data_IF_809705628777
#
_entry.id   IF_809705628777
#
_cell.length_a   1.000
_cell.length_b   1.000
_cell.length_c   1.000
_cell.angle_alpha   90.00
_cell.angle_beta   90.00
_cell.angle_gamma   90.00
#
_symmetry.space_group_name_H-M   'P 1'
#
loop_
_entity.id
_entity.type
_entity.pdbx_description
1 polymer ?
#
# COMPACT_ATOMS: atom_id res chain seq x y z
N UNK A 1 -4.77 -13.84 6.25
CA UNK A 1 -3.14 -13.38 5.48
C UNK A 1 -2.59 -11.92 5.50
N UNK A 2 -1.72 -11.79 6.28
CA UNK A 2 -1.09 -10.22 5.76
C UNK A 2 -0.12 -10.63 5.38
N UNK A 3 -0.06 -9.23 4.00
CA UNK A 3 1.38 -9.71 3.31
C UNK A 3 1.54 -7.90 2.78
N UNK A 4 2.63 -7.96 2.49
CA UNK A 4 3.47 -6.50 2.36
C UNK A 4 4.33 -7.39 0.91
N UNK A 5 4.08 -6.64 0.13
CA UNK A 5 4.49 -6.47 -2.04
C UNK A 5 5.35 -5.42 -1.77
N UNK A 6 6.58 -5.28 -2.00
CA UNK A 6 7.26 -3.46 -2.34
C UNK A 6 7.73 -4.58 -3.98
N UNK A 7 9.05 -2.70 -4.48
CA UNK A 7 9.42 -3.02 -5.61
C UNK A 7 9.53 -1.99 -6.16
N UNK A 8 10.46 -1.49 -6.98
CA UNK A 8 10.33 -0.38 -8.36
C UNK A 8 9.11 0.33 -8.98
N UNK A 9 9.28 1.43 -9.10
CA UNK A 9 8.10 2.07 -10.30
C UNK A 9 8.06 1.30 -11.47
N UNK A 10 6.73 0.35 -11.76
CA UNK A 10 6.51 -0.35 -12.96
C UNK A 10 6.99 -1.18 -12.47
N UNK A 11 7.17 -2.07 -11.63
CA UNK A 11 8.22 -3.34 -11.75
C UNK A 11 7.06 -4.68 -11.73
N UNK A 12 5.58 -4.72 -11.81
CA UNK A 12 4.98 -5.34 -11.78
C UNK A 12 3.97 -5.53 -10.23
N UNK A 13 4.25 -5.13 -9.31
CA UNK A 13 3.73 -5.17 -8.28
C UNK A 13 2.43 -5.27 -7.30
N UNK A 14 1.94 -3.99 -8.22
CA UNK A 14 0.27 -3.85 -8.33
C UNK A 14 -0.68 -4.93 -8.54
N UNK A 15 -0.20 -6.12 -9.98
CA UNK A 15 -0.15 -6.81 -10.65
C UNK A 15 -0.03 -8.17 -9.83
N UNK A 16 1.06 -8.11 -9.24
CA UNK A 16 1.18 -9.35 -8.12
C UNK A 16 0.36 -9.53 -7.17
N UNK A 17 0.02 -8.25 -6.60
CA UNK A 17 -0.38 -7.89 -5.14
C UNK A 17 -2.36 -8.03 -5.28
N UNK A 18 -2.20 -7.36 -6.52
CA UNK A 18 -3.93 -8.01 -7.33
C UNK A 18 -3.87 -9.29 -7.21
N UNK A 19 -3.05 -10.15 -8.07
CA UNK A 19 -3.04 -11.54 -7.96
C UNK A 19 -3.36 -12.19 -7.06
N UNK A 20 -2.30 -11.94 -5.95
CA UNK A 20 -2.54 -12.76 -4.58
C UNK A 20 -3.07 -12.31 -3.90
N UNK A 21 -4.60 -11.42 -3.97
CA UNK A 21 -5.44 -10.80 -3.24
C UNK A 21 -6.41 -12.05 -3.63
N UNK A 22 -6.60 -11.93 -5.18
CA UNK A 22 -7.31 -12.78 -5.49
C UNK A 22 -7.10 -14.07 -5.53
N UNK A 23 -6.00 -14.83 -5.20
CA UNK A 23 -5.90 -15.93 -4.82
C UNK A 23 -6.35 -16.41 -3.52
N UNK A 24 -6.59 -15.74 -2.71
CA UNK A 24 -6.87 -15.48 -1.45
C UNK A 24 -8.27 -15.47 -0.75
N UNK A 25 -9.03 -14.76 -1.96
CA UNK A 25 -10.98 -14.54 -1.60
C UNK A 25 -11.32 -14.59 -3.29
N UNK A 26 -12.55 -15.34 -2.95
CA UNK A 26 -13.19 -15.64 -4.37
C UNK A 26 -14.31 -14.59 -4.42
N UNK A 27 -14.82 -13.62 -2.99
CA UNK A 27 -15.94 -13.09 -2.94
C UNK A 27 -15.15 -11.51 -2.85
N UNK A 28 -16.53 -10.62 -2.07
CA UNK A 28 -15.97 -8.90 -2.84
C UNK A 28 -14.63 -8.48 -2.09
N UNK A 29 -13.66 -8.00 -2.48
CA UNK A 29 -12.83 -7.42 -2.73
C UNK A 29 -12.27 -5.81 -2.45
N UNK A 30 -11.86 -4.90 -1.61
CA UNK A 30 -11.73 -3.82 -0.87
C UNK A 30 -10.07 -3.40 -1.65
N UNK A 31 -10.48 -2.62 -2.18
CA UNK A 31 -8.97 -1.84 -2.99
C UNK A 31 -9.03 -0.38 -2.18
N UNK A 32 -8.26 -0.30 -1.33
CA UNK A 32 -7.88 0.95 -0.76
C UNK A 32 -6.74 2.00 -1.10
N UNK A 33 -7.65 2.88 -2.03
CA UNK A 33 -6.57 3.68 -3.35
C UNK A 33 -6.28 5.11 -2.15
N UNK A 34 -4.81 4.97 -2.08
CA UNK A 34 -4.11 6.12 -1.42
C UNK A 34 -3.76 7.10 -2.21
N UNK A 35 -3.77 7.76 -3.65
CA UNK A 35 -3.15 8.43 -4.72
C UNK A 35 -4.41 9.28 -4.40
N UNK A 36 -3.60 10.79 -4.45
CA UNK A 36 -4.44 12.10 -4.82
C UNK A 36 -4.43 11.79 -6.04
N UNK A 37 -5.77 11.94 -6.71
CA UNK A 37 -6.03 12.04 -8.63
C UNK A 37 -5.97 13.78 -8.93
N UNK A 38 -5.32 14.46 -8.55
CA UNK A 38 -4.90 16.15 -8.50
C UNK A 38 -4.78 16.27 -9.97
N UNK A 39 -4.04 15.68 -10.59
CA UNK A 39 -3.34 15.90 -11.98
C UNK A 39 -4.18 15.14 -12.99
N UNK A 40 -3.81 15.19 -14.87
CA UNK A 40 -3.97 14.25 -15.72
C UNK A 40 -3.53 12.99 -15.57
N UNK A 41 -2.23 12.90 -14.92
CA UNK A 41 -1.51 11.94 -15.35
C UNK A 41 -1.85 10.94 -14.28
N UNK A 42 -1.97 12.02 -12.83
CA UNK A 42 -2.51 10.75 -11.97
C UNK A 42 -3.71 9.70 -11.84
N UNK A 43 -4.85 10.63 -12.82
CA UNK A 43 -6.24 10.37 -13.60
C UNK A 43 -5.78 9.14 -14.64
N UNK A 44 -4.70 9.43 -15.32
CA UNK A 44 -4.69 8.33 -16.33
C UNK A 44 -3.96 7.34 -15.82
N UNK A 45 -3.16 7.17 -14.48
CA UNK A 45 -3.05 6.10 -13.84
C UNK A 45 -3.99 5.28 -12.97
N UNK A 46 -5.03 6.28 -12.34
CA UNK A 46 -5.99 5.78 -11.78
C UNK A 46 -7.34 4.88 -12.72
N UNK A 47 -7.36 5.24 -13.58
CA UNK A 47 -8.21 5.06 -14.95
C UNK A 47 -7.35 3.25 -15.32
N UNK A 48 -5.90 3.62 -14.99
CA UNK A 48 -5.16 2.23 -15.68
C UNK A 48 -5.25 1.06 -14.51
N UNK A 49 -5.49 1.33 -13.68
CA UNK A 49 -5.43 0.26 -12.19
C UNK A 49 -6.67 0.08 -12.19
N UNK A 50 -7.67 1.01 -12.15
CA UNK A 50 -9.31 0.95 -12.22
C UNK A 50 -9.78 -0.44 -13.42
N UNK A 51 -8.98 -0.11 -14.35
CA UNK A 51 -9.33 -1.30 -16.04
C UNK A 51 -8.40 -2.57 -15.85
N UNK A 52 -7.10 -2.57 -14.70
CA UNK A 52 -6.46 -3.49 -14.32
C UNK A 52 -7.50 -4.44 -13.36
N UNK A 53 -8.40 -3.86 -13.01
CA UNK A 53 -9.36 -4.69 -11.64
C UNK A 53 -10.69 -4.78 -12.30
N UNK A 54 -11.56 -4.86 -13.52
CA UNK A 54 -12.77 -4.81 -14.19
C UNK A 54 -12.69 -6.02 -13.60
N UNK A 55 -13.85 -6.48 -13.50
CA UNK A 55 -14.45 -8.38 -13.92
C UNK A 55 -13.41 -9.24 -12.58
N UNK A 56 -12.85 -8.27 -11.77
CA UNK A 56 -11.73 -9.03 -10.65
C UNK A 56 -12.84 -9.09 -9.05
N UNK A 57 -14.13 -8.01 -8.97
CA UNK A 57 -14.84 -8.28 -8.05
C UNK A 57 -14.27 -7.27 -6.82
N UNK A 58 -13.50 -6.32 -7.32
CA UNK A 58 -13.17 -5.06 -6.35
C UNK A 58 -13.81 -4.29 -6.42
N UNK A 59 -14.41 -3.43 -5.13
CA UNK A 59 -15.05 -2.41 -4.81
C UNK A 59 -14.22 -1.08 -4.57
N UNK A 60 -14.17 -0.01 -4.55
CA UNK A 60 -12.75 0.79 -4.47
C UNK A 60 -13.21 1.79 -3.26
N UNK A 61 -12.35 2.17 -2.30
CA UNK A 61 -12.50 3.05 -1.17
C UNK A 61 -11.30 3.90 -1.20
N UNK A 62 -11.46 5.38 -1.45
CA UNK A 62 -10.51 6.34 -1.35
C UNK A 62 -10.16 6.66 0.16
N UNK A 63 -8.48 6.67 0.27
CA UNK A 63 -8.34 7.04 1.70
C UNK A 63 -7.45 7.28 1.29
N UNK A 64 -6.42 8.98 0.90
CA UNK A 64 -5.52 9.38 0.90
C UNK A 64 -4.78 9.64 1.84
N UNK A 65 -5.69 9.84 3.00
CA UNK A 65 -5.38 9.97 4.49
C UNK A 65 -5.92 9.49 5.71
N UNK A 66 -5.42 9.39 6.67
CA UNK A 66 -6.54 9.04 8.06
C UNK A 66 -6.57 7.52 8.12
N UNK A 67 -5.98 6.96 7.97
CA UNK A 67 -6.35 5.37 7.57
C UNK A 67 -6.05 4.22 9.18
N UNK A 68 -5.86 5.55 10.34
CA UNK A 68 -6.28 5.08 11.20
C UNK A 68 -7.99 5.09 12.24
N UNK A 69 -8.57 6.24 10.85
CA UNK A 69 -10.13 6.26 11.61
C UNK A 69 -10.86 5.19 10.19
N UNK A 70 -10.39 4.57 9.00
CA UNK A 70 -11.28 3.81 8.59
C UNK A 70 -11.55 2.71 9.20
N UNK A 71 -12.79 2.67 8.57
CA UNK A 71 -14.00 1.71 8.88
C UNK A 71 -13.88 0.91 7.99
N UNK A 72 -13.65 -0.25 7.91
CA UNK A 72 -14.15 -1.42 6.79
C UNK A 72 -14.87 -2.35 7.54
N UNK A 73 -15.85 -3.37 6.60
CA UNK A 73 -16.33 -4.16 7.10
C UNK A 73 -15.66 -4.84 7.57
N UNK A 74 -15.85 -6.14 8.88
CA UNK A 74 -14.99 -7.51 9.22
C UNK A 74 -15.30 -8.49 8.13
N UNK A 75 -13.81 -9.23 8.60
CA UNK A 75 -13.91 -10.33 7.52
C UNK A 75 -13.11 -9.58 5.90
N UNK A 76 -13.40 -8.28 5.58
CA UNK A 76 -13.23 -8.21 4.12
C UNK A 76 -11.75 -8.97 3.71
N UNK A 77 -11.38 -8.70 2.31
CA UNK A 77 -10.02 -8.46 1.83
C UNK A 77 -9.83 -7.83 1.04
N UNK A 78 -8.21 -7.18 1.70
CA UNK A 78 -8.20 -5.99 1.45
C UNK A 78 -6.80 -5.47 0.75
N UNK A 79 -6.76 -5.06 -0.23
CA UNK A 79 -5.40 -4.19 -1.07
C UNK A 79 -5.46 -2.68 -0.85
N UNK A 80 -4.52 -2.49 0.13
CA UNK A 80 -3.94 -1.26 0.74
C UNK A 80 -3.14 -1.07 -0.94
N UNK A 81 -3.17 0.19 -1.39
CA UNK A 81 -2.25 0.61 -2.83
C UNK A 81 -2.55 1.99 -2.91
N UNK A 82 -1.04 2.61 -2.49
CA UNK A 82 0.37 2.64 -1.60
C UNK A 82 0.59 2.92 -0.52
N UNK A 83 1.62 2.52 0.29
CA UNK A 83 1.98 3.53 1.72
C UNK A 83 3.02 4.45 1.31
N UNK A 84 3.36 4.74 0.25
CA UNK A 84 4.18 5.75 -0.20
C UNK A 84 3.56 6.82 -0.61
N UNK A 85 2.10 6.80 -0.90
CA UNK A 85 1.41 7.62 -1.83
C UNK A 85 1.10 7.84 -0.40
N UNK A 86 0.46 6.76 0.53
CA UNK A 86 -0.02 7.41 2.33
C UNK A 86 0.75 8.15 2.79
N UNK A 87 2.00 7.81 3.01
CA UNK A 87 2.99 8.45 3.68
C UNK A 87 3.19 9.84 3.34
N UNK A 88 3.93 10.32 2.09
CA UNK A 88 3.60 11.46 1.66
C UNK A 88 2.23 12.34 1.55
N UNK A 89 1.16 11.45 1.83
CA UNK A 89 -0.03 12.56 1.78
C UNK A 89 -0.31 12.69 3.48
N UNK A 90 0.00 11.94 4.15
CA UNK A 90 0.25 12.15 5.43
C UNK A 90 0.94 13.23 5.85
N UNK A 91 2.14 13.15 5.46
CA UNK A 91 3.14 14.12 5.74
C UNK A 91 3.05 15.49 5.43
N UNK A 92 2.41 15.36 4.31
CA UNK A 92 2.38 17.30 3.67
C UNK A 92 0.93 17.37 2.84
N UNK A 93 -0.17 16.32 3.01
CA UNK A 93 -1.14 17.25 3.07
C UNK A 93 -2.38 17.73 3.62
N UNK A 94 -3.38 18.83 3.27
CA UNK A 94 -3.96 18.59 4.32
C UNK A 94 -4.95 18.37 4.87
N UNK A 95 -4.76 17.92 6.02
CA UNK A 95 -5.54 17.50 6.35
C UNK A 95 -4.63 15.62 6.40
N UNK A 96 -3.23 15.52 6.01
CA UNK A 96 -2.65 14.94 6.93
C UNK A 96 -2.05 14.72 8.20
N UNK A 97 -1.50 13.88 8.66
CA UNK A 97 -0.83 14.12 10.78
C UNK A 97 0.20 15.20 10.22
N UNK A 98 1.05 15.50 9.51
CA UNK A 98 2.27 16.00 9.31
C UNK A 98 3.38 15.39 10.49
N UNK A 99 3.74 15.83 11.52
CA UNK A 99 4.76 15.22 12.74
C UNK A 99 4.74 13.28 12.70
N UNK A 100 3.34 13.66 13.00
CA UNK A 100 2.26 12.21 13.60
C UNK A 100 1.87 11.20 12.41
N UNK A 101 2.28 11.86 11.08
CA UNK A 101 2.36 10.54 10.20
C UNK A 101 2.56 9.17 10.19
N UNK A 102 3.69 8.78 11.05
CA UNK A 102 3.97 7.56 11.36
C UNK A 102 3.14 6.73 12.67
N UNK A 103 2.86 7.41 13.42
CA UNK A 103 1.72 6.48 14.20
C UNK A 103 0.42 7.15 13.44
N UNK A 104 0.21 7.98 13.07
CA UNK A 104 -0.86 7.66 11.95
C UNK A 104 -1.17 6.30 11.15
N UNK A 105 -0.02 5.91 10.50
CA UNK A 105 -0.29 4.96 9.19
C UNK A 105 0.35 3.72 10.31
N UNK A 106 1.04 4.11 11.36
CA UNK A 106 1.06 2.67 12.18
C UNK A 106 0.03 2.03 12.43
N UNK A 107 -0.77 2.97 13.31
CA UNK A 107 -2.13 2.89 14.08
C UNK A 107 -3.18 2.20 13.19
N UNK A 108 -3.29 2.90 11.75
CA UNK A 108 -4.07 2.16 10.79
C UNK A 108 -4.02 0.72 10.20
N UNK A 109 -2.52 0.24 9.97
CA UNK A 109 -2.12 -0.57 9.70
C UNK A 109 -2.25 -1.94 10.64
N UNK A 110 -2.31 -1.32 11.80
CA UNK A 110 -2.67 -2.46 13.04
C UNK A 110 -4.37 -3.00 12.98
N UNK A 111 -4.67 -1.96 12.67
CA UNK A 111 -6.14 -1.43 13.11
C UNK A 111 -7.11 -2.56 11.71
N UNK A 112 -6.34 -2.32 10.29
CA UNK A 112 -6.77 -3.09 8.95
C UNK A 112 -6.34 -4.70 9.24
N UNK A 113 -5.16 -4.85 9.56
CA UNK A 113 -5.06 -6.24 10.10
C UNK A 113 -5.16 -6.88 10.99
N UNK A 114 -6.24 -6.27 11.93
CA UNK A 114 -6.99 -7.04 12.83
C UNK A 114 -8.21 -7.06 12.08
N UNK A 115 -8.87 -5.96 11.74
CA UNK A 115 -10.08 -6.28 11.13
C UNK A 115 -10.37 -7.18 9.74
N UNK A 116 -9.31 -7.37 8.65
CA UNK A 116 -9.22 -7.66 7.22
C UNK A 116 -9.17 -9.21 7.98
N UNK A 117 -9.90 -10.28 6.67
CA UNK A 117 -9.08 -11.63 6.87
C UNK A 117 -7.98 -11.72 6.07
N UNK A 118 -7.89 -11.05 5.23
CA UNK A 118 -6.86 -11.05 4.44
C UNK A 118 -6.30 -9.61 4.10
N UNK A 119 -5.15 -9.15 4.23
CA UNK A 119 -4.56 -7.60 3.66
C UNK A 119 -3.17 -7.92 3.18
N UNK A 120 -3.32 -7.24 1.69
CA UNK A 120 -2.42 -7.17 0.95
C UNK A 120 -2.07 -5.74 0.80
N UNK A 121 -0.73 -5.12 1.06
CA UNK A 121 -0.05 -3.57 1.43
C UNK A 121 0.66 -3.86 0.52
N UNK A 122 0.69 -2.84 -0.88
CA UNK A 122 1.73 -2.07 -1.71
C UNK A 122 2.41 -1.15 -1.29
N UNK A 123 3.75 -1.00 -1.21
CA UNK A 123 4.88 -0.01 -0.93
C UNK A 123 5.81 -0.26 -1.98
N UNK A 124 6.34 1.33 -2.25
CA UNK A 124 7.14 1.52 -3.09
C UNK A 124 8.52 1.69 -2.55
N UNK A 125 9.56 0.93 -2.69
CA UNK A 125 11.15 1.89 -3.16
C UNK A 125 11.77 2.56 -3.70
N UNK A 126 11.96 3.54 -2.82
CA UNK A 126 12.17 4.98 -2.97
C UNK A 126 13.65 5.21 -2.60
N UNK A 127 14.42 3.88 -2.35
CA UNK A 127 15.70 4.37 -2.00
C UNK A 127 16.54 4.08 -3.06
N UNK A 128 17.19 5.23 -3.00
CA UNK A 128 18.13 5.83 -4.23
C UNK A 128 19.45 6.12 -3.65
N UNK A 129 21.05 5.98 -4.63
CA UNK A 129 22.15 6.48 -4.14
C UNK A 129 21.97 7.99 -4.72
N UNK A 130 22.62 9.31 -3.81
CA UNK A 130 23.01 10.29 -4.75
C UNK A 130 22.68 11.67 -3.12
N UNK A 131 22.65 12.56 -3.29
CA UNK A 131 22.66 13.64 -2.62
C UNK A 131 20.95 13.74 -2.90
N UNK A 132 20.46 14.07 -1.59
CA UNK A 132 18.83 13.72 -1.82
C UNK A 132 18.82 15.10 -1.07
N UNK A 133 17.53 15.89 -1.48
CA UNK A 133 17.21 17.82 -0.90
C UNK A 133 16.78 17.45 1.13
N UNK A 134 16.37 17.78 1.81
CA UNK A 134 15.85 17.50 2.73
C UNK A 134 14.58 17.09 3.16
N UNK A 135 13.64 17.62 2.40
CA UNK A 135 12.11 16.95 2.64
C UNK A 135 12.03 15.44 2.00
N UNK A 136 12.84 15.32 0.60
CA UNK A 136 12.77 13.81 0.29
C UNK A 136 13.78 13.10 1.51
N UNK A 137 14.91 13.61 2.03
CA UNK A 137 15.24 12.66 2.82
C UNK A 137 14.04 12.39 4.12
N UNK A 138 13.90 13.00 4.23
CA UNK A 138 12.53 13.28 5.58
C UNK A 138 11.63 12.44 5.05
N UNK A 139 10.87 12.24 3.80
CA UNK A 139 10.05 11.28 3.41
C UNK A 139 10.10 10.13 3.58
N UNK A 140 11.56 9.72 2.72
CA UNK A 140 12.28 8.37 2.60
C UNK A 140 12.42 7.80 4.19
N UNK A 141 13.02 8.63 5.15
CA UNK A 141 13.15 7.95 6.33
C UNK A 141 11.52 7.49 6.62
N UNK A 142 10.57 8.31 6.82
CA UNK A 142 8.95 8.16 7.23
C UNK A 142 8.72 7.25 6.54
N UNK A 143 8.94 6.68 5.34
CA UNK A 143 8.67 5.80 4.29
C UNK A 143 9.55 4.30 4.66
N UNK A 144 10.40 4.54 4.84
CA UNK A 144 11.34 3.15 5.66
C UNK A 144 11.01 2.72 6.88
N UNK A 145 10.51 3.71 7.80
CA UNK A 145 10.34 3.36 8.92
C UNK A 145 8.64 2.87 8.93
N UNK A 146 7.86 2.78 8.13
CA UNK A 146 6.32 2.53 7.92
C UNK A 146 6.52 1.52 7.04
N UNK A 147 7.83 1.11 6.10
CA UNK A 147 7.65 -0.10 5.67
C UNK A 147 8.35 -1.43 6.68
N UNK A 148 9.51 -1.00 7.70
CA UNK A 148 9.49 -1.78 8.38
C UNK A 148 8.66 -2.21 9.74
N UNK A 149 7.92 -1.14 10.04
CA UNK A 149 6.68 -1.60 10.57
C UNK A 149 5.60 -2.41 10.12
N UNK A 150 5.17 -2.47 8.81
CA UNK A 150 4.56 -2.97 7.96
C UNK A 150 5.57 -4.45 7.81
N UNK A 151 6.19 -4.94 7.58
CA UNK A 151 6.44 -6.07 7.17
C UNK A 151 6.78 -7.12 8.77
N UNK A 152 7.01 -6.29 9.99
CA UNK A 152 7.00 -6.69 10.98
C UNK A 152 5.76 -7.34 11.35
N UNK A 153 4.22 -6.23 10.50
CA UNK A 153 2.54 -6.87 10.53
C UNK A 153 2.83 -8.34 9.97
N UNK A 154 3.30 -8.58 8.58
CA UNK A 154 2.50 -9.24 7.42
C UNK A 154 3.35 -10.62 8.11
N UNK A 155 3.12 -11.32 7.63
CA UNK A 155 3.39 -12.59 7.78
C UNK A 155 3.98 -13.38 6.15
N UNK A 156 3.61 -13.00 4.99
CA UNK A 156 4.66 -12.67 3.99
C UNK A 156 5.13 -11.45 3.14
N UNK A 157 6.47 -11.63 2.92
CA UNK A 157 6.89 -10.24 2.56
C UNK A 157 7.61 -10.72 1.29
N UNK A 158 6.92 -9.93 0.04
CA UNK A 158 8.00 -9.84 -1.13
C UNK A 158 8.61 -8.43 -2.11
N UNK A 159 9.36 -9.11 -2.58
CA UNK A 159 9.80 -7.61 -3.52
C UNK A 159 9.69 -8.44 -5.46
N UNK A 160 9.00 -7.47 -6.03
CA UNK A 160 8.62 -7.78 -7.73
C UNK A 160 9.51 -6.91 -8.58
N UNK A 161 10.79 -7.42 -8.83
CA UNK A 161 11.52 -6.61 -9.62
C UNK A 161 11.31 -6.99 -11.03
N UNK A 162 11.19 -6.37 -12.02
CA UNK A 162 11.01 -6.67 -13.67
C UNK A 162 10.01 -7.67 -13.64
N UNK A 163 8.85 -7.71 -12.88
CA UNK A 163 7.86 -8.91 -12.92
C UNK A 163 8.05 -10.34 -12.06
N UNK A 164 9.12 -10.13 -11.29
CA UNK A 164 10.05 -11.46 -10.83
C UNK A 164 9.81 -11.31 -9.30
N UNK A 165 9.08 -11.90 -9.15
CA UNK A 165 8.89 -12.12 -7.67
C UNK A 165 9.76 -12.79 -6.61
N UNK A 166 10.51 -11.78 -5.75
CA UNK A 166 11.49 -12.19 -4.63
C UNK A 166 11.21 -12.36 -3.09
N UNK A 167 10.90 -13.67 -2.41
CA UNK A 167 10.52 -14.24 -1.30
C UNK A 167 11.40 -13.37 0.13
N UNK A 168 11.27 -12.70 0.42
CA UNK A 168 12.06 -12.00 1.75
C UNK A 168 11.55 -13.05 2.96
N UNK A 169 10.22 -12.88 3.30
CA UNK A 169 9.45 -13.76 4.26
C UNK A 169 8.00 -14.52 3.92
N UNK A 170 8.01 -15.42 4.87
CA UNK A 170 7.07 -16.62 4.67
C UNK A 170 7.14 -17.24 3.40
N UNK A 171 7.94 -17.77 3.04
CA UNK A 171 8.53 -18.98 2.29
C UNK A 171 8.06 -20.26 2.45
N UNK A 172 6.91 -20.51 1.81
CA UNK A 172 5.82 -22.29 2.18
C UNK A 172 4.60 -21.71 2.22
N UNK A 173 4.12 -20.38 2.90
CA UNK A 173 2.70 -20.18 2.31
C UNK A 173 2.57 -20.65 0.81
#
# INVERSE_FOLDING_TARGET
>A
MTALITGGAASGKSEYAEGLLCSLCEGEKLYLATMLAQDGECRARVLRHRRQRAGKGFSTLECPVGLQSLIIPAGSSVLLECLGNLAANELYAPGGSGDGALEAVCTGLRRLSGTANNLVIVSNEVFGAGEQDPETRRYQHLLGEINRYAASLCDFVAEVVCGIVLIHKGAGI
#
